data_IF_086841153088
#
_entry.id   IF_086841153088
#
_cell.length_a   1.000
_cell.length_b   1.000
_cell.length_c   1.000
_cell.angle_alpha   90.00
_cell.angle_beta   90.00
_cell.angle_gamma   90.00
#
_symmetry.space_group_name_H-M   'P 1'
#
loop_
_entity.id
_entity.type
_entity.pdbx_description
1 polymer ?
#
# COMPACT_ATOMS: atom_id res chain seq x y z
N UNK A 1 -9.10 0.63 -32.81
CA UNK A 1 -9.18 -0.94 -32.00
C UNK A 1 -10.46 -0.93 -31.64
N UNK A 2 -11.61 -1.66 -31.41
CA UNK A 2 -12.66 -2.43 -31.23
C UNK A 2 -12.77 -3.57 -30.33
N UNK A 3 -13.15 -3.34 -28.76
CA UNK A 3 -13.27 -4.42 -27.66
C UNK A 3 -14.71 -5.00 -27.91
N UNK A 4 -15.09 -6.27 -28.59
CA UNK A 4 -15.82 -6.31 -28.56
C UNK A 4 -16.90 -6.92 -27.61
N UNK A 5 -15.80 -7.78 -26.30
CA UNK A 5 -16.21 -8.42 -25.54
C UNK A 5 -16.00 -7.27 -24.50
N UNK A 6 -16.88 -6.22 -23.68
CA UNK A 6 -16.49 -5.17 -22.38
C UNK A 6 -16.68 -6.47 -21.06
N UNK A 7 -15.72 -6.28 -19.96
CA UNK A 7 -16.12 -6.96 -18.74
C UNK A 7 -17.34 -6.34 -18.25
N UNK A 8 -17.82 -7.23 -17.17
CA UNK A 8 -19.35 -6.80 -16.83
C UNK A 8 -19.38 -5.72 -16.23
N UNK A 9 -18.38 -5.10 -15.36
CA UNK A 9 -18.04 -3.49 -14.92
C UNK A 9 -18.06 -2.07 -15.83
N UNK A 10 -17.84 -2.58 -16.96
CA UNK A 10 -18.19 -1.65 -18.27
C UNK A 10 -19.58 -1.75 -18.74
N UNK A 11 -19.90 -3.08 -18.48
CA UNK A 11 -21.88 -3.01 -18.84
C UNK A 11 -22.44 -2.58 -17.95
N UNK A 12 -22.15 -2.64 -16.92
CA UNK A 12 -22.69 -1.60 -15.36
C UNK A 12 -22.69 0.00 -15.44
N UNK A 13 -21.67 -0.02 -16.20
CA UNK A 13 -21.22 1.58 -16.27
C UNK A 13 -21.68 2.57 -17.23
N UNK A 14 -22.27 1.30 -18.27
CA UNK A 14 -22.40 1.74 -20.03
C UNK A 14 -23.70 3.04 -19.87
N UNK A 15 -25.22 2.41 -18.80
CA UNK A 15 -25.85 3.07 -18.74
C UNK A 15 -25.95 5.02 -18.50
N UNK A 16 -24.71 4.83 -17.61
CA UNK A 16 -23.79 6.22 -17.03
C UNK A 16 -23.73 6.87 -18.32
N UNK A 17 -23.10 6.62 -19.32
CA UNK A 17 -22.36 7.06 -20.60
C UNK A 17 -23.67 7.45 -21.54
N UNK A 18 -24.24 6.47 -21.54
CA UNK A 18 -25.38 6.67 -22.89
C UNK A 18 -26.41 7.86 -22.09
N UNK A 19 -26.69 7.99 -20.72
CA UNK A 19 -27.62 8.99 -20.42
C UNK A 19 -26.97 10.38 -20.85
N UNK A 20 -25.45 10.42 -20.30
CA UNK A 20 -24.71 11.76 -20.74
C UNK A 20 -24.79 12.17 -22.18
N UNK A 21 -24.53 11.07 -23.00
CA UNK A 21 -24.49 11.28 -24.41
C UNK A 21 -26.01 11.37 -24.95
N UNK A 22 -26.66 10.69 -24.26
CA UNK A 22 -27.85 11.25 -24.58
C UNK A 22 -28.73 13.20 -24.07
N UNK A 23 -27.84 13.50 -23.34
CA UNK A 23 -28.38 14.78 -23.15
C UNK A 23 -27.07 15.68 -23.87
N UNK A 24 -26.67 15.52 -24.90
CA UNK A 24 -25.66 15.83 -26.00
C UNK A 24 -24.12 16.21 -25.49
N UNK A 25 -23.45 15.84 -24.59
CA UNK A 25 -22.68 15.36 -23.80
C UNK A 25 -21.65 14.62 -24.59
N UNK A 26 -20.22 14.54 -24.33
CA UNK A 26 -19.58 13.18 -24.93
C UNK A 26 -19.32 12.84 -23.52
N UNK A 27 -19.12 11.40 -23.60
CA UNK A 27 -18.60 10.61 -22.37
C UNK A 27 -18.01 9.42 -22.97
N UNK A 28 -16.88 9.00 -22.30
CA UNK A 28 -15.78 8.03 -22.24
C UNK A 28 -15.69 7.16 -21.04
N UNK A 29 -15.59 6.32 -20.89
CA UNK A 29 -14.41 4.81 -20.19
C UNK A 29 -12.60 5.48 -20.40
N UNK A 30 -11.94 5.77 -19.38
CA UNK A 30 -10.81 6.52 -19.35
C UNK A 30 -9.65 5.83 -18.83
N UNK A 31 -8.63 6.26 -18.82
CA UNK A 31 -7.27 5.61 -18.19
C UNK A 31 -6.92 4.49 -18.07
N UNK A 32 -6.69 3.71 -16.60
CA UNK A 32 -6.22 2.81 -16.38
C UNK A 32 -7.37 1.74 -16.67
N UNK A 33 -8.46 1.35 -16.47
CA UNK A 33 -9.74 0.42 -16.60
C UNK A 33 -9.49 0.34 -18.16
N UNK A 34 -8.91 1.17 -19.23
CA UNK A 34 -9.02 1.13 -20.33
C UNK A 34 -7.80 -0.13 -20.60
N UNK A 35 -6.96 1.10 -20.04
CA UNK A 35 -5.16 -0.15 -20.41
C UNK A 35 -5.79 -1.51 -19.73
N UNK A 36 -5.90 -2.05 -18.46
CA UNK A 36 -5.98 -3.07 -17.63
C UNK A 36 -6.77 -4.17 -18.76
N UNK A 37 -8.13 -3.43 -19.38
CA UNK A 37 -8.70 -4.37 -20.37
C UNK A 37 -8.26 -4.73 -21.74
N UNK A 38 -7.43 -4.14 -21.75
CA UNK A 38 -6.59 -4.34 -23.22
C UNK A 38 -5.85 -5.31 -22.80
N UNK A 39 -5.21 -5.43 -21.76
CA UNK A 39 -4.07 -6.28 -21.14
C UNK A 39 -4.69 -7.51 -20.72
N UNK A 40 -6.33 -7.63 -20.63
CA UNK A 40 -6.34 -8.51 -19.63
C UNK A 40 -6.28 -8.81 -18.71
N UNK A 41 -6.12 -7.93 -17.94
CA UNK A 41 -5.82 -7.51 -16.16
C UNK A 41 -7.31 -7.63 -15.68
N UNK A 42 -7.17 -8.00 -14.25
CA UNK A 42 -8.84 -7.45 -13.42
C UNK A 42 -8.84 -6.15 -13.25
N UNK A 43 -10.14 -5.60 -13.29
CA UNK A 43 -10.67 -4.26 -13.72
C UNK A 43 -11.16 -3.80 -11.31
N UNK A 44 -10.37 -3.22 -11.54
CA UNK A 44 -11.02 -2.70 -9.78
C UNK A 44 -11.96 -1.64 -9.84
N UNK A 45 -11.63 -0.28 -10.41
CA UNK A 45 -12.58 0.45 -10.74
C UNK A 45 -12.79 1.31 -12.12
N UNK A 46 -13.71 1.65 -12.53
CA UNK A 46 -14.20 2.06 -13.92
C UNK A 46 -14.36 3.59 -13.59
N UNK A 47 -13.69 4.53 -14.53
CA UNK A 47 -13.45 5.96 -14.51
C UNK A 47 -14.18 6.52 -15.48
N UNK A 48 -14.59 7.35 -15.87
CA UNK A 48 -15.42 8.05 -16.53
C UNK A 48 -14.87 9.50 -16.53
N UNK A 49 -14.75 10.06 -18.13
CA UNK A 49 -14.28 11.47 -18.68
C UNK A 49 -15.83 11.93 -19.45
N UNK A 50 -15.86 13.38 -18.80
CA UNK A 50 -17.18 13.95 -19.46
C UNK A 50 -16.84 15.07 -20.27
N UNK A 51 -17.45 15.47 -21.27
CA UNK A 51 -17.49 17.42 -21.69
C UNK A 51 -18.37 17.65 -20.75
N UNK A 52 -19.99 16.98 -19.95
CA UNK A 52 -20.06 17.59 -19.10
C UNK A 52 -19.69 18.40 -18.31
N UNK A 53 -20.08 19.75 -17.37
CA UNK A 53 -19.39 20.19 -15.96
C UNK A 53 -20.14 19.23 -14.74
N UNK A 54 -19.75 19.19 -14.06
CA UNK A 54 -19.76 18.84 -12.89
C UNK A 54 -21.74 19.38 -12.40
N UNK A 55 -21.78 20.54 -12.58
CA UNK A 55 -23.11 21.00 -12.31
C UNK A 55 -24.22 20.42 -13.55
N UNK A 56 -23.99 20.04 -14.39
CA UNK A 56 -24.61 19.58 -15.63
C UNK A 56 -24.81 17.64 -15.69
N UNK A 57 -24.01 17.40 -14.67
CA UNK A 57 -23.38 15.73 -14.85
C UNK A 57 -24.42 15.65 -13.32
N UNK A 58 -24.83 16.69 -12.35
CA UNK A 58 -25.95 16.74 -11.37
C UNK A 58 -27.13 16.61 -11.54
N UNK A 59 -27.30 17.58 -12.73
CA UNK A 59 -28.64 17.54 -13.18
C UNK A 59 -29.08 16.52 -13.95
N UNK A 60 -28.22 15.63 -14.62
CA UNK A 60 -28.49 14.53 -15.36
C UNK A 60 -28.61 13.14 -13.95
N UNK A 61 -28.23 13.03 -13.13
CA UNK A 61 -28.82 12.18 -12.43
C UNK A 61 -28.90 12.23 -11.13
N UNK A 62 -29.81 11.56 -10.44
CA UNK A 62 -30.44 12.00 -8.85
C UNK A 62 -30.06 11.74 -7.88
N UNK A 63 -28.80 10.82 -7.72
CA UNK A 63 -28.10 10.53 -6.39
C UNK A 63 -26.72 10.47 -7.01
N UNK A 64 -26.11 11.62 -6.84
CA UNK A 64 -24.54 11.85 -6.76
C UNK A 64 -23.82 12.39 -5.60
N UNK A 65 -22.35 12.34 -5.32
CA UNK A 65 -21.65 12.51 -4.03
C UNK A 65 -20.39 13.31 -4.46
N UNK A 66 -20.16 14.18 -3.95
CA UNK A 66 -19.53 15.65 -4.15
C UNK A 66 -18.05 15.00 -3.95
N UNK A 67 -17.03 14.25 -4.89
CA UNK A 67 -15.66 13.72 -4.28
C UNK A 67 -14.50 14.20 -4.50
N UNK A 68 -14.39 15.56 -5.32
CA UNK A 68 -13.78 16.25 -5.76
C UNK A 68 -14.21 17.81 -6.83
N UNK A 69 -15.20 18.33 -6.47
CA UNK A 69 -15.88 19.16 -7.72
C UNK A 69 -14.96 19.98 -7.83
N UNK A 70 -14.54 20.68 -7.23
CA UNK A 70 -13.16 21.80 -7.64
C UNK A 70 -12.21 20.85 -8.28
N UNK A 71 -11.95 19.62 -8.72
CA UNK A 71 -11.21 19.01 -9.86
C UNK A 71 -12.04 18.60 -10.75
N UNK A 72 -13.47 18.93 -11.00
CA UNK A 72 -14.65 18.33 -11.70
C UNK A 72 -14.74 16.83 -12.13
N UNK A 73 -14.57 15.78 -9.97
CA UNK A 73 -14.56 14.94 -10.38
C UNK A 73 -16.14 14.63 -9.29
N UNK A 74 -17.62 14.09 -9.73
CA UNK A 74 -18.62 13.63 -9.30
C UNK A 74 -18.73 12.10 -9.02
N UNK A 75 -18.67 11.42 -7.90
CA UNK A 75 -19.13 10.30 -7.85
C UNK A 75 -20.69 10.00 -8.42
N UNK A 76 -21.16 9.49 -9.35
CA UNK A 76 -22.34 8.73 -9.66
C UNK A 76 -22.68 7.73 -9.10
N UNK A 77 -24.25 7.87 -8.27
CA UNK A 77 -24.51 6.31 -7.29
C UNK A 77 -25.70 5.51 -8.22
N UNK A 78 -25.31 4.78 -8.85
CA UNK A 78 -25.84 3.47 -9.61
C UNK A 78 -26.21 2.54 -8.89
N UNK A 79 -27.32 1.44 -8.89
CA UNK A 79 -27.74 0.38 -8.55
C UNK A 79 -26.80 -0.23 -7.78
N UNK A 80 -26.39 0.43 -6.67
CA UNK A 80 -25.58 0.05 -5.38
C UNK A 80 -23.99 0.25 -5.55
N UNK A 81 -23.50 0.67 -6.89
CA UNK A 81 -22.09 1.06 -7.35
C UNK A 81 -22.05 2.52 -7.50
N UNK A 82 -20.64 3.16 -7.22
CA UNK A 82 -20.00 4.30 -7.22
C UNK A 82 -19.02 4.42 -8.80
N UNK A 83 -19.30 5.26 -9.65
CA UNK A 83 -18.53 5.87 -10.74
C UNK A 83 -18.46 7.07 -10.77
N UNK A 84 -16.97 7.17 -10.67
CA UNK A 84 -16.34 8.49 -10.79
C UNK A 84 -16.52 8.91 -12.42
N UNK A 85 -16.99 10.49 -12.36
CA UNK A 85 -16.97 10.67 -13.43
C UNK A 85 -16.71 11.90 -13.89
N UNK A 86 -15.46 12.14 -13.93
CA UNK A 86 -14.76 13.57 -14.09
C UNK A 86 -14.66 14.41 -15.68
N UNK A 87 -15.41 15.65 -15.46
CA UNK A 87 -15.20 16.87 -16.06
C UNK A 87 -13.41 16.55 -17.14
N UNK A 88 -13.99 17.16 -18.07
CA UNK A 88 -12.23 17.45 -19.30
C UNK A 88 -11.84 18.48 -18.82
N UNK A 89 -10.84 18.60 -18.23
CA UNK A 89 -9.95 19.51 -17.96
C UNK A 89 -9.01 19.89 -18.64
N UNK A 90 -8.33 21.10 -18.24
CA UNK A 90 -6.77 21.44 -18.54
C UNK A 90 -6.67 21.63 -17.37
N UNK A 91 -5.05 22.04 -17.20
CA UNK A 91 -4.78 22.10 -15.36
C UNK A 91 -3.46 23.11 -16.31
N UNK A 92 -3.09 24.11 -15.42
CA UNK A 92 -2.12 25.34 -15.60
C UNK A 92 -1.74 25.83 -13.59
N UNK A 93 -0.41 26.41 -13.98
CA UNK A 93 0.06 27.23 -13.24
C UNK A 93 0.22 26.03 -12.03
N UNK A 94 1.77 25.28 -11.88
CA UNK A 94 1.72 24.35 -10.65
C UNK A 94 2.59 25.07 -9.44
N UNK A 95 1.64 25.05 -8.36
CA UNK A 95 2.16 24.98 -6.76
C UNK A 95 3.09 24.10 -6.46
N UNK A 96 4.54 23.59 -6.22
CA UNK A 96 4.66 23.21 -5.30
C UNK A 96 4.98 21.23 -6.09
N UNK A 97 5.19 21.61 -7.19
CA UNK A 97 5.49 20.74 -8.52
C UNK A 97 4.01 18.78 -7.75
N UNK A 98 2.72 20.09 -7.55
CA UNK A 98 1.69 18.70 -7.30
C UNK A 98 0.17 19.66 -7.44
N UNK A 99 0.14 20.73 -7.12
CA UNK A 99 -1.62 21.26 -7.25
C UNK A 99 -1.14 22.19 -8.38
N UNK A 100 -1.81 22.02 -9.45
CA UNK A 100 -2.42 23.67 -10.37
C UNK A 100 -2.77 24.13 -9.80
N UNK A 101 -2.30 25.49 -9.98
CA UNK A 101 -3.13 26.49 -9.31
C UNK A 101 -4.84 27.20 -9.97
N UNK A 102 -4.61 26.79 -10.85
CA UNK A 102 -5.81 27.00 -12.10
C UNK A 102 -6.25 24.89 -12.90
N UNK A 103 -7.59 24.70 -12.37
CA UNK A 103 -8.22 23.92 -13.08
C UNK A 103 -9.74 24.27 -13.76
N UNK A 104 -9.53 24.31 -15.34
CA UNK A 104 -10.01 24.92 -16.14
C UNK A 104 -10.72 23.55 -16.86
N UNK A 105 -12.08 23.82 -17.10
CA UNK A 105 -13.21 22.54 -17.25
C UNK A 105 -12.71 23.12 -18.93
N UNK A 106 -13.14 21.91 -19.76
CA UNK A 106 -13.07 21.85 -20.86
C UNK A 106 -13.99 21.02 -21.79
N UNK A 107 -14.04 21.07 -23.12
CA UNK A 107 -15.10 20.60 -23.84
C UNK A 107 -14.24 19.29 -24.43
N UNK A 108 -12.91 19.49 -24.58
CA UNK A 108 -12.40 18.88 -25.46
C UNK A 108 -11.33 17.62 -25.10
N UNK A 109 -11.89 16.38 -25.46
CA UNK A 109 -11.36 15.02 -24.83
C UNK A 109 -9.46 15.20 -25.01
N UNK A 110 -9.47 15.59 -26.22
CA UNK A 110 -7.83 15.79 -26.67
C UNK A 110 -6.99 16.23 -25.13
N UNK A 111 -7.27 17.34 -25.07
CA UNK A 111 -6.84 18.28 -23.91
C UNK A 111 -7.01 17.84 -22.72
N UNK A 112 -8.03 16.78 -22.10
CA UNK A 112 -7.83 16.09 -20.87
C UNK A 112 -6.91 14.79 -21.06
N UNK A 113 -6.89 13.85 -22.28
CA UNK A 113 -5.90 13.14 -22.49
C UNK A 113 -4.47 13.45 -22.73
N UNK A 114 -4.37 14.86 -22.70
CA UNK A 114 -3.19 15.47 -23.07
C UNK A 114 -2.22 16.07 -22.07
N UNK A 115 -3.14 16.61 -20.28
CA UNK A 115 -2.61 16.50 -18.86
C UNK A 115 -2.21 15.03 -18.19
N UNK A 116 -2.54 13.77 -18.78
CA UNK A 116 -2.23 12.69 -18.38
C UNK A 116 -0.89 12.31 -18.29
N UNK A 117 -0.36 11.37 -17.36
CA UNK A 117 0.92 10.87 -16.92
C UNK A 117 1.96 10.26 -18.22
N UNK A 118 0.73 8.82 -18.58
CA UNK A 118 1.43 8.15 -19.87
C UNK A 118 0.90 7.54 -20.98
N UNK A 119 1.10 7.74 -22.36
CA UNK A 119 0.50 7.07 -23.56
C UNK A 119 -0.09 6.48 -23.21
N UNK A 120 0.23 5.53 -22.19
CA UNK A 120 -0.54 3.89 -21.80
C UNK A 120 -2.05 4.24 -20.73
N UNK A 121 -2.34 5.05 -20.11
CA UNK A 121 -3.00 5.70 -19.51
C UNK A 121 -3.80 7.02 -19.95
N UNK A 122 -3.42 7.42 -21.30
CA UNK A 122 -4.14 8.43 -21.62
C UNK A 122 -5.29 7.88 -23.27
N UNK A 123 -5.61 6.94 -22.65
CA UNK A 123 -6.46 6.23 -23.57
C UNK A 123 -8.17 6.63 -22.84
N UNK A 124 -8.89 6.77 -24.04
CA UNK A 124 -10.40 6.58 -23.48
C UNK A 124 -11.30 5.68 -24.90
N UNK A 125 -12.38 4.95 -24.35
CA UNK A 125 -12.98 4.05 -24.91
C UNK A 125 -14.28 4.37 -24.67
N UNK A 126 -15.34 3.89 -25.84
CA UNK A 126 -16.32 4.31 -25.78
C UNK A 126 -17.67 3.56 -24.74
N UNK A 127 -19.00 3.59 -24.78
CA UNK A 127 -19.58 2.64 -24.82
C UNK A 127 -20.02 1.40 -25.36
N UNK A 128 -19.88 1.40 -26.54
CA UNK A 128 -19.48 0.30 -27.59
C UNK A 128 -18.43 -0.51 -28.28
N UNK A 129 -17.22 0.02 -26.55
CA UNK A 129 -15.72 -0.68 -26.80
C UNK A 129 -14.96 0.07 -28.30
N UNK A 130 -15.09 1.07 -28.53
CA UNK A 130 -13.85 1.83 -29.61
C UNK A 130 -13.02 2.30 -28.97
N UNK A 131 -11.52 1.94 -28.89
CA UNK A 131 -10.89 2.52 -28.34
C UNK A 131 -10.55 3.84 -29.01
N UNK A 132 -10.12 5.13 -28.34
CA UNK A 132 -9.14 6.28 -28.88
C UNK A 132 -8.52 6.51 -28.25
N UNK A 133 -7.05 6.71 -28.98
CA UNK A 133 -5.79 6.95 -28.61
C UNK A 133 -5.29 8.30 -29.74
N UNK A 134 -4.85 8.89 -29.16
CA UNK A 134 -4.10 10.62 -29.54
C UNK A 134 -3.45 10.31 -29.31
N UNK A 135 -2.23 9.45 -28.38
CA UNK A 135 -1.03 9.45 -28.17
C UNK A 135 0.12 8.72 -28.39
N UNK A 136 -0.76 7.63 -28.97
CA UNK A 136 -0.28 6.28 -29.55
C UNK A 136 0.18 5.27 -28.61
N UNK A 137 -0.69 5.81 -27.28
CA UNK A 137 -0.64 4.54 -26.85
C UNK A 137 -1.13 2.88 -26.33
N UNK A 138 -1.44 2.51 -27.57
CA UNK A 138 -1.96 1.37 -27.64
C UNK A 138 -0.70 0.49 -29.08
N UNK A 139 0.67 1.50 -29.28
CA UNK A 139 1.54 1.01 -29.96
C UNK A 139 2.40 0.97 -28.73
N UNK A 140 2.54 1.86 -27.79
CA UNK A 140 2.99 1.62 -26.70
C UNK A 140 2.96 -0.05 -25.77
N UNK A 141 1.32 0.12 -25.34
CA UNK A 141 1.06 -1.16 -24.74
C UNK A 141 1.75 -2.34 -25.60
N UNK A 142 1.45 -2.31 -26.77
CA UNK A 142 1.83 -3.43 -27.41
C UNK A 142 3.48 -3.88 -27.35
N UNK A 143 4.30 -2.40 -27.15
CA UNK A 143 5.80 -3.21 -27.34
C UNK A 143 5.98 -3.23 -25.80
N UNK A 144 5.31 -2.84 -24.69
CA UNK A 144 5.91 -3.14 -23.30
C UNK A 144 6.21 -1.60 -22.86
N UNK A 145 6.02 -0.32 -23.11
CA UNK A 145 6.84 0.93 -22.54
C UNK A 145 5.88 1.94 -22.48
N UNK A 146 6.14 2.33 -21.01
CA UNK A 146 5.94 3.34 -20.17
C UNK A 146 6.62 4.81 -20.82
N UNK A 147 5.96 5.94 -21.73
CA UNK A 147 6.42 7.03 -21.82
C UNK A 147 5.58 8.24 -21.66
N UNK A 148 6.30 9.39 -21.04
CA UNK A 148 5.09 10.23 -20.75
C UNK A 148 4.33 10.61 -22.12
N UNK A 149 2.89 11.47 -21.62
CA UNK A 149 2.60 11.96 -22.70
C UNK A 149 3.21 13.42 -22.56
N UNK A 150 3.12 13.39 -24.29
CA UNK A 150 4.47 14.96 -24.59
C UNK A 150 5.57 14.91 -23.97
N UNK A 151 6.07 16.09 -23.73
CA UNK A 151 7.14 16.25 -23.54
C UNK A 151 7.31 15.89 -21.64
N UNK A 152 8.40 14.91 -21.22
CA UNK A 152 8.22 14.15 -20.40
C UNK A 152 8.75 15.36 -18.80
N UNK A 153 9.75 16.06 -19.35
CA UNK A 153 10.33 16.90 -18.48
C UNK A 153 8.82 17.86 -17.80
N UNK A 154 8.42 18.81 -19.00
CA UNK A 154 7.09 19.28 -18.29
C UNK A 154 6.04 18.71 -17.72
N UNK A 155 5.34 17.23 -17.93
CA UNK A 155 4.96 16.44 -17.04
C UNK A 155 5.56 16.33 -15.97
N UNK A 156 6.66 16.22 -15.05
CA UNK A 156 7.44 16.11 -14.34
C UNK A 156 7.66 17.64 -13.21
N UNK A 157 7.65 18.70 -14.21
CA UNK A 157 7.47 19.72 -13.22
C UNK A 157 5.64 20.01 -13.39
N UNK A 158 4.67 20.03 -13.69
CA UNK A 158 3.33 19.78 -12.90
C UNK A 158 3.07 18.59 -11.82
N UNK A 159 3.72 17.51 -12.00
CA UNK A 159 3.64 16.68 -10.91
C UNK A 159 4.60 15.57 -10.88
N UNK A 160 5.86 16.15 -9.77
CA UNK A 160 6.61 15.21 -9.85
C UNK A 160 6.90 14.06 -8.80
N UNK A 161 5.75 13.40 -8.83
CA UNK A 161 5.23 12.32 -8.20
C UNK A 161 4.83 11.20 -9.49
N UNK A 162 4.29 11.86 -10.47
CA UNK A 162 4.74 10.79 -12.01
C UNK A 162 6.10 9.94 -12.09
N UNK A 163 7.38 10.74 -11.28
CA UNK A 163 8.41 9.72 -11.90
C UNK A 163 8.26 8.82 -10.88
N UNK A 164 7.86 8.87 -9.95
CA UNK A 164 7.53 7.71 -8.92
C UNK A 164 6.31 6.70 -9.45
N UNK A 165 5.27 6.89 -10.18
CA UNK A 165 4.66 6.48 -10.94
C UNK A 165 4.71 5.31 -12.08
N UNK A 166 6.23 6.36 -12.68
CA UNK A 166 6.63 5.60 -13.57
C UNK A 166 7.65 4.01 -13.34
N UNK A 167 8.14 4.24 -12.37
CA UNK A 167 8.94 3.09 -11.74
C UNK A 167 8.24 1.77 -11.07
N UNK A 168 6.77 2.52 -10.50
CA UNK A 168 5.83 1.73 -10.00
C UNK A 168 4.95 1.17 -11.24
N UNK A 169 4.91 1.23 -12.38
CA UNK A 169 4.23 0.85 -13.18
C UNK A 169 5.08 0.05 -13.99
N UNK A 170 6.54 0.15 -14.07
CA UNK A 170 7.79 -0.51 -14.52
C UNK A 170 7.04 -2.19 -13.53
N UNK A 171 7.10 -1.71 -12.29
CA UNK A 171 6.89 -3.23 -11.25
C UNK A 171 5.26 -3.76 -11.84
N UNK A 172 3.93 -3.21 -11.97
CA UNK A 172 3.28 -3.76 -11.96
C UNK A 172 3.24 -4.06 -13.12
N UNK A 173 3.22 -3.56 -14.41
CA UNK A 173 3.45 -4.17 -15.59
C UNK A 173 4.20 -4.62 -16.60
N UNK A 174 5.75 -4.96 -15.75
CA UNK A 174 6.87 -5.21 -16.59
C UNK A 174 7.18 -4.48 -17.33
N UNK A 175 7.09 -3.59 -17.44
CA UNK A 175 7.27 -2.41 -19.33
C UNK A 175 8.40 -1.90 -18.91
N UNK A 176 9.15 -1.49 -20.05
CA UNK A 176 10.78 -0.66 -19.95
C UNK A 176 10.11 0.73 -19.85
N UNK A 177 10.87 1.82 -19.08
CA UNK A 177 10.68 3.39 -19.15
C UNK A 177 11.09 3.54 -20.29
N UNK A 178 10.64 4.13 -21.31
CA UNK A 178 11.34 5.09 -22.51
C UNK A 178 12.39 6.06 -22.66
N UNK A 179 13.27 5.71 -23.00
CA UNK A 179 14.71 5.93 -22.93
C UNK A 179 14.70 7.84 -22.65
N UNK A 180 13.50 8.74 -23.24
CA UNK A 180 13.93 9.93 -23.31
C UNK A 180 12.79 10.20 -22.04
N UNK A 181 12.08 9.67 -21.64
CA UNK A 181 10.97 9.64 -20.70
C UNK A 181 12.34 9.34 -19.14
N UNK A 182 13.03 7.92 -19.38
CA UNK A 182 13.78 7.99 -18.59
C UNK A 182 15.18 8.82 -17.81
N UNK A 183 15.31 9.46 -18.75
CA UNK A 183 16.44 10.40 -18.87
C UNK A 183 15.82 11.78 -17.92
N UNK A 184 14.44 11.95 -18.67
CA UNK A 184 13.92 13.52 -17.91
C UNK A 184 13.48 12.98 -16.07
N UNK A 185 13.68 11.59 -16.26
CA UNK A 185 13.63 11.38 -14.25
C UNK A 185 14.91 11.54 -13.64
N UNK A 186 15.52 10.99 -14.35
CA UNK A 186 17.17 11.46 -14.06
C UNK A 186 17.71 13.04 -13.33
N UNK A 187 17.23 13.78 -14.68
CA UNK A 187 17.38 15.21 -15.00
C UNK A 187 16.77 16.20 -13.39
N UNK A 188 15.17 15.10 -13.50
CA UNK A 188 14.13 15.92 -12.55
C UNK A 188 13.92 15.39 -11.08
N UNK A 189 14.95 14.12 -10.92
CA UNK A 189 14.70 13.16 -10.07
C UNK A 189 14.71 14.45 -8.20
N UNK A 190 15.70 15.18 -7.70
CA UNK A 190 15.49 16.18 -7.40
C UNK A 190 13.85 16.23 -6.57
N UNK A 191 13.30 16.94 -7.77
CA UNK A 191 12.06 17.26 -7.47
C UNK A 191 10.84 16.66 -6.50
N UNK A 192 11.11 15.25 -6.25
CA UNK A 192 10.57 14.60 -5.42
C UNK A 192 10.48 14.78 -4.34
N UNK A 193 11.56 15.49 -3.91
CA UNK A 193 11.74 16.34 -2.73
C UNK A 193 11.12 17.20 -2.05
N UNK A 194 10.09 17.76 -3.43
CA UNK A 194 8.91 18.63 -2.88
C UNK A 194 7.60 17.95 -2.82
N UNK A 195 7.58 16.24 -3.46
CA UNK A 195 6.32 15.82 -3.18
C UNK A 195 6.15 15.04 -1.31
N UNK A 196 4.52 15.43 -0.81
CA UNK A 196 4.56 14.97 0.65
C UNK A 196 5.32 13.39 0.44
N UNK A 197 5.45 12.99 1.56
CA UNK A 197 6.29 11.70 1.50
C UNK A 197 5.13 11.03 1.96
N UNK A 198 3.59 10.81 1.71
CA UNK A 198 2.71 10.11 1.82
C UNK A 198 2.84 9.85 0.54
N UNK A 199 2.52 10.37 -0.34
CA UNK A 199 2.57 10.35 -1.42
C UNK A 199 3.15 9.68 -2.36
N UNK A 200 4.41 9.72 -2.22
CA UNK A 200 5.57 9.01 -2.52
C UNK A 200 5.69 7.46 -2.01
N UNK A 201 5.69 7.51 -0.57
CA UNK A 201 5.16 6.13 0.24
C UNK A 201 3.88 5.26 -0.63
N UNK A 202 2.91 5.59 -0.92
CA UNK A 202 1.76 5.08 -1.21
C UNK A 202 2.56 4.28 -2.85
N UNK A 203 2.83 5.00 -3.73
CA UNK A 203 3.87 4.84 -5.06
C UNK A 203 5.12 3.60 -4.48
N UNK A 204 5.73 3.81 -3.45
CA UNK A 204 6.76 3.14 -3.19
C UNK A 204 6.47 1.37 -2.84
N UNK A 205 5.10 1.72 -1.61
CA UNK A 205 4.39 0.59 -1.12
C UNK A 205 3.79 -0.51 -2.08
N UNK A 206 3.62 0.06 -3.38
CA UNK A 206 2.66 -0.36 -4.58
C UNK A 206 3.81 -0.86 -5.75
N UNK A 207 4.67 -0.32 -5.80
CA UNK A 207 6.19 -0.83 -6.69
C UNK A 207 6.43 -2.11 -5.84
N UNK A 208 6.62 -2.09 -4.82
CA UNK A 208 7.28 -3.32 -4.01
C UNK A 208 6.03 -4.76 -3.62
N UNK A 209 4.91 -3.89 -4.03
CA UNK A 209 3.55 -5.25 -4.02
C UNK A 209 3.57 -5.64 -5.13
N UNK A 210 4.14 -4.75 -6.28
CA UNK A 210 3.70 -5.47 -8.24
C UNK A 210 3.83 -6.81 -8.22
N UNK A 211 3.26 -7.13 -9.24
CA UNK A 211 4.07 -8.50 -9.86
C UNK A 211 5.09 -8.63 -10.27
N UNK A 212 6.22 -7.63 -10.76
CA UNK A 212 7.51 -7.47 -10.90
C UNK A 212 8.06 -6.48 -10.29
N UNK A 213 7.96 -6.52 -8.91
CA UNK A 213 8.82 -5.58 -8.04
C UNK A 213 10.31 -5.65 -8.52
N UNK A 214 11.54 -6.45 -8.96
CA UNK A 214 12.62 -6.66 -9.42
C UNK A 214 12.79 -5.06 -10.78
N UNK A 215 11.56 -5.10 -11.68
CA UNK A 215 11.43 -4.24 -12.45
C UNK A 215 11.57 -2.97 -12.04
N UNK A 216 11.06 -2.59 -10.81
CA UNK A 216 10.39 -1.29 -10.29
C UNK A 216 11.93 -1.21 -9.96
N UNK A 217 12.23 -1.77 -9.01
CA UNK A 217 13.88 -1.43 -7.91
C UNK A 217 14.73 -0.99 -9.55
N UNK A 218 15.15 -1.58 -10.05
CA UNK A 218 16.07 -1.77 -11.65
C UNK A 218 15.86 -0.62 -12.14
N UNK A 219 14.62 -0.12 -12.27
CA UNK A 219 14.37 1.78 -12.88
C UNK A 219 14.19 2.56 -11.55
N UNK A 220 13.90 1.97 -10.29
CA UNK A 220 14.70 3.48 -9.95
C UNK A 220 15.96 3.63 -9.04
N UNK A 221 16.74 2.44 -9.37
CA UNK A 221 18.43 2.33 -9.16
C UNK A 221 18.76 3.11 -10.81
N UNK A 222 18.55 2.70 -11.87
CA UNK A 222 18.86 3.51 -13.18
C UNK A 222 18.67 4.76 -13.13
N UNK A 223 17.37 5.37 -12.82
CA UNK A 223 17.26 7.01 -12.48
C UNK A 223 17.71 7.59 -11.49
N UNK A 224 18.67 6.99 -10.54
CA UNK A 224 18.89 7.85 -9.25
C UNK A 224 17.74 8.09 -8.29
N UNK A 225 16.64 8.01 -8.59
CA UNK A 225 15.27 8.62 -8.18
C UNK A 225 15.46 8.45 -6.67
N UNK A 226 15.61 7.03 -5.88
CA UNK A 226 15.31 6.46 -4.39
C UNK A 226 16.20 7.64 -3.69
N UNK A 227 17.58 8.25 -4.62
CA UNK A 227 18.70 9.26 -3.64
C UNK A 227 17.58 10.21 -2.86
N UNK A 228 16.14 10.49 -3.30
CA UNK A 228 15.71 11.78 -3.00
C UNK A 228 14.22 11.16 -2.24
N UNK A 229 14.52 10.03 -2.07
CA UNK A 229 13.06 9.41 -1.23
C UNK A 229 13.79 9.41 0.24
N UNK A 230 12.63 9.32 1.39
CA UNK A 230 13.36 9.33 2.93
C UNK A 230 13.78 8.56 2.97
N UNK A 231 15.14 9.03 3.82
CA UNK A 231 16.35 7.54 4.56
C UNK A 231 16.58 6.53 3.12
N UNK A 232 16.04 6.81 1.98
CA UNK A 232 17.05 6.33 0.55
C UNK A 232 18.45 6.09 0.13
N UNK A 233 19.00 7.80 0.49
CA UNK A 233 20.13 8.00 0.05
C UNK A 233 21.19 7.41 -0.14
N UNK A 234 21.30 7.11 1.07
CA UNK A 234 22.46 5.67 1.61
C UNK A 234 22.36 4.49 0.90
N UNK A 235 20.64 4.04 0.29
CA UNK A 235 20.37 2.30 0.37
C UNK A 235 20.59 1.62 -0.74
N UNK A 236 21.56 2.29 -1.80
CA UNK A 236 21.83 1.44 -2.73
C UNK A 236 22.36 0.17 -3.23
N UNK A 237 22.92 0.06 -1.85
CA UNK A 237 23.19 -2.02 -1.31
C UNK A 237 22.23 -2.57 -1.18
N UNK A 238 21.14 -2.31 -0.62
CA UNK A 238 20.26 -2.82 0.30
C UNK A 238 18.92 -2.90 -1.00
N UNK A 239 18.73 -1.84 -1.93
CA UNK A 239 17.60 -2.07 -3.33
C UNK A 239 18.68 -3.29 -4.26
N UNK A 240 20.52 -3.47 -3.67
CA UNK A 240 20.86 -4.45 -4.94
C UNK A 240 20.28 -6.02 -4.61
N UNK A 241 20.89 -5.85 -3.04
CA UNK A 241 20.33 -6.97 -2.43
C UNK A 241 18.55 -7.71 -2.61
N UNK A 242 17.88 -6.47 -2.61
CA UNK A 242 16.07 -6.53 -2.74
C UNK A 242 16.24 -7.09 -4.60
N UNK A 243 17.24 -7.18 -5.23
CA UNK A 243 17.29 -7.73 -6.89
C UNK A 243 18.08 -9.25 -6.80
N UNK A 244 18.92 -9.26 -5.61
CA UNK A 244 19.16 -11.09 -5.42
C UNK A 244 18.59 -11.66 -4.78
N UNK A 245 17.30 -11.41 -4.50
CA UNK A 245 16.53 -12.49 -3.85
C UNK A 245 15.55 -12.94 -4.86
N UNK A 246 15.45 -14.25 -5.23
CA UNK A 246 14.42 -14.96 -5.76
C UNK A 246 13.10 -14.24 -5.82
N UNK A 247 12.77 -14.71 -7.08
CA UNK A 247 10.78 -14.21 -7.06
C UNK A 247 10.49 -14.45 -5.79
N UNK A 248 10.41 -12.73 -5.41
CA UNK A 248 9.78 -12.29 -3.69
C UNK A 248 8.08 -11.80 -4.57
N UNK A 249 7.28 -12.10 -3.70
CA UNK A 249 5.88 -11.31 -3.38
C UNK A 249 5.55 -10.81 -2.65
N UNK A 250 5.05 -9.48 -2.11
CA UNK A 250 4.40 -8.95 -1.12
C UNK A 250 3.38 -8.68 -1.08
N UNK A 251 1.95 -8.94 -0.59
CA UNK A 251 1.01 -9.18 -0.55
C UNK A 251 0.10 -8.02 0.45
N UNK A 252 0.89 -7.41 1.46
CA UNK A 252 0.57 -6.50 2.45
C UNK A 252 1.91 -5.56 2.78
N UNK A 253 1.08 -4.23 3.34
CA UNK A 253 2.33 -3.48 3.39
C UNK A 253 2.96 -3.64 4.85
N UNK A 254 2.35 -4.62 5.83
CA UNK A 254 3.20 -5.24 6.54
C UNK A 254 4.49 -5.78 6.27
N UNK A 255 4.24 -6.57 5.29
CA UNK A 255 5.28 -7.32 4.84
C UNK A 255 6.58 -6.75 3.96
N UNK A 256 5.88 -5.34 3.41
CA UNK A 256 6.82 -4.35 2.55
C UNK A 256 7.91 -4.04 3.61
N UNK A 257 7.42 -3.00 4.90
CA UNK A 257 8.20 -3.10 5.82
C UNK A 257 8.77 -3.42 6.86
N UNK A 258 8.63 -5.13 6.96
CA UNK A 258 8.80 -6.08 7.68
C UNK A 258 10.61 -6.36 6.57
N UNK A 259 10.44 -6.52 5.25
CA UNK A 259 11.24 -6.97 4.42
C UNK A 259 12.26 -5.52 4.32
N UNK A 260 11.49 -4.44 4.43
CA UNK A 260 12.61 -3.15 4.02
C UNK A 260 13.15 -2.92 5.11
N UNK A 261 13.11 -2.97 6.67
CA UNK A 261 13.57 -3.10 7.72
C UNK A 261 14.85 -3.71 8.04
N UNK A 262 14.43 -5.06 7.94
CA UNK A 262 15.41 -6.32 7.86
C UNK A 262 16.04 -6.36 6.89
N UNK A 263 16.19 -5.75 5.71
CA UNK A 263 17.42 -5.23 4.79
C UNK A 263 18.20 -3.95 4.91
N UNK A 264 17.69 -3.28 5.88
CA UNK A 264 18.24 -1.56 6.19
C UNK A 264 19.04 -2.24 7.52
N UNK A 265 19.14 -3.27 7.78
CA UNK A 265 19.99 -3.78 9.14
C UNK A 265 19.22 -3.17 10.97
N UNK A 266 17.86 -2.27 10.50
CA UNK A 266 16.90 -2.17 11.62
C UNK A 266 16.68 -3.32 12.24
N UNK A 267 16.93 -3.70 13.92
CA UNK A 267 16.94 -4.67 14.52
C UNK A 267 15.99 -3.90 15.73
N UNK A 268 16.15 -3.02 15.99
CA UNK A 268 15.65 -2.00 17.27
C UNK A 268 14.58 -1.69 17.03
N UNK A 269 13.73 -1.58 17.77
CA UNK A 269 12.00 -0.76 17.59
C UNK A 269 12.09 0.51 17.69
N UNK A 270 13.21 1.34 18.20
CA UNK A 270 13.94 2.71 18.09
C UNK A 270 13.94 3.08 16.79
N UNK A 271 14.71 2.33 16.06
CA UNK A 271 15.47 2.44 14.79
C UNK A 271 14.24 2.08 13.58
N UNK A 272 13.66 1.15 14.07
CA UNK A 272 12.10 0.77 12.94
C UNK A 272 11.84 2.32 13.44
N UNK A 273 10.84 2.49 14.24
CA UNK A 273 10.24 3.39 14.59
C UNK A 273 10.39 4.92 13.50
N UNK A 274 11.81 4.84 14.03
CA UNK A 274 12.34 6.30 13.02
C UNK A 274 12.45 6.42 11.59
N UNK A 275 12.33 5.06 11.34
CA UNK A 275 11.91 4.86 9.64
C UNK A 275 10.83 5.12 9.10
N UNK A 276 9.45 4.41 9.71
CA UNK A 276 8.28 3.86 9.56
C UNK A 276 7.94 5.79 10.07
N UNK A 277 8.32 6.59 10.68
CA UNK A 277 7.91 7.90 11.60
C UNK A 277 8.26 8.77 10.12
N UNK A 278 9.49 8.34 9.70
CA UNK A 278 10.01 9.72 8.95
C UNK A 278 9.34 9.15 7.44
N UNK A 279 8.38 7.66 7.30
CA UNK A 279 7.72 7.34 6.21
C UNK A 279 6.41 7.93 6.34
N UNK A 280 5.86 8.13 7.93
CA UNK A 280 4.55 9.24 7.95
C UNK A 280 3.48 8.17 7.93
N UNK A 281 3.98 6.65 8.93
CA UNK A 281 2.72 5.57 8.85
C UNK A 281 2.41 5.72 10.13
N UNK A 282 1.19 5.01 10.23
CA UNK A 282 0.87 4.83 11.60
C UNK A 282 1.22 4.11 12.44
N UNK A 283 1.13 4.62 14.09
CA UNK A 283 1.46 3.28 15.32
C UNK A 283 0.59 2.26 15.40
N UNK A 284 -0.12 1.58 14.35
CA UNK A 284 -0.34 0.30 14.18
C UNK A 284 0.39 -0.36 12.98
N UNK A 285 0.95 -0.14 12.45
CA UNK A 285 1.81 -0.80 11.67
C UNK A 285 3.81 -0.31 12.11
N UNK A 286 4.03 0.42 12.74
CA UNK A 286 5.06 0.83 13.58
C UNK A 286 5.25 -0.83 14.66
N UNK A 287 4.08 -1.12 15.70
CA UNK A 287 3.72 -2.18 16.20
C UNK A 287 4.21 -3.54 15.26
N UNK A 288 2.93 -3.29 14.32
CA UNK A 288 3.43 -4.26 13.89
C UNK A 288 4.52 -5.02 13.57
N UNK A 289 5.17 -3.92 12.78
CA UNK A 289 6.67 -4.36 11.72
C UNK A 289 7.66 -4.43 13.04
N UNK A 290 7.12 -3.98 13.97
CA UNK A 290 8.76 -4.08 14.80
C UNK A 290 8.27 -5.15 15.83
N UNK A 291 7.47 -6.11 15.86
CA UNK A 291 6.83 -7.30 16.39
C UNK A 291 7.30 -8.48 15.26
N UNK A 292 6.89 -8.01 14.14
CA UNK A 292 7.48 -9.00 13.32
C UNK A 292 8.96 -9.42 13.31
N UNK A 293 9.86 -7.89 13.02
CA UNK A 293 10.88 -8.14 13.04
C UNK A 293 11.73 -8.66 14.06
N UNK A 294 11.03 -8.69 15.33
CA UNK A 294 11.43 -9.56 16.51
C UNK A 294 10.98 -10.90 16.36
N UNK A 295 10.72 -11.41 15.77
CA UNK A 295 9.84 -12.73 15.33
C UNK A 295 11.13 -13.47 14.00
N UNK A 296 11.61 -12.59 13.07
CA UNK A 296 12.43 -12.60 12.40
C UNK A 296 13.75 -12.93 12.85
N UNK A 297 14.29 -12.12 13.87
CA UNK A 297 15.27 -11.88 14.55
C UNK A 297 15.32 -13.58 15.30
N UNK A 298 14.53 -14.12 16.02
CA UNK A 298 14.32 -15.12 16.91
C UNK A 298 14.56 -16.34 15.78
N UNK A 299 13.55 -16.83 14.57
CA UNK A 299 13.90 -17.20 13.50
C UNK A 299 15.40 -17.77 12.97
N UNK A 300 15.71 -16.31 12.53
CA UNK A 300 17.02 -16.52 11.76
C UNK A 300 18.22 -17.07 13.17
N UNK A 301 18.17 -16.77 14.54
CA UNK A 301 18.79 -17.19 15.52
C UNK A 301 18.86 -18.93 15.67
N UNK A 302 17.32 -19.14 15.85
CA UNK A 302 17.29 -20.50 16.06
C UNK A 302 16.43 -21.42 15.36
N UNK A 303 15.92 -20.84 14.30
CA UNK A 303 14.61 -22.05 13.19
C UNK A 303 13.92 -21.97 13.80
N UNK A 304 12.99 -21.70 14.89
CA UNK A 304 11.98 -21.52 15.34
C UNK A 304 11.50 -20.54 16.44
N UNK A 305 10.36 -20.09 17.63
CA UNK A 305 10.14 -19.14 18.10
C UNK A 305 9.42 -20.25 19.33
N UNK A 306 9.42 -19.52 20.75
CA UNK A 306 9.28 -19.97 21.92
C UNK A 306 7.78 -19.99 21.63
N UNK A 307 6.84 -20.37 23.04
CA UNK A 307 5.68 -20.03 23.33
C UNK A 307 5.38 -18.52 23.55
N UNK A 308 6.55 -17.82 24.79
CA UNK A 308 6.97 -16.45 24.67
C UNK A 308 6.53 -15.94 23.09
N UNK A 309 7.66 -15.97 22.63
CA UNK A 309 8.15 -14.91 21.35
C UNK A 309 6.94 -15.54 20.29
N UNK A 310 5.71 -15.95 20.39
CA UNK A 310 4.72 -16.57 19.47
C UNK A 310 3.90 -15.53 20.66
N UNK A 311 3.25 -15.48 22.12
CA UNK A 311 2.56 -14.90 22.23
C UNK A 311 2.54 -13.48 22.08
N UNK A 312 3.34 -12.41 22.13
CA UNK A 312 3.80 -11.51 22.27
C UNK A 312 3.98 -11.25 20.74
N UNK A 313 3.92 -11.65 19.70
CA UNK A 313 4.06 -11.48 18.62
C UNK A 313 2.80 -11.54 17.93
N UNK A 314 1.99 -12.31 18.30
CA UNK A 314 0.61 -12.45 18.00
C UNK A 314 0.54 -13.08 16.51
N UNK A 315 -0.54 -13.97 16.03
CA UNK A 315 -0.80 -14.21 14.29
C UNK A 315 -0.61 -13.52 13.27
N UNK A 316 -0.99 -12.35 13.30
CA UNK A 316 -0.64 -11.53 11.92
C UNK A 316 0.62 -11.07 11.87
N UNK A 317 1.20 -10.85 13.16
CA UNK A 317 2.58 -10.15 13.13
C UNK A 317 3.71 -11.20 12.77
N UNK A 318 3.31 -12.86 13.07
CA UNK A 318 4.22 -14.05 12.98
C UNK A 318 4.02 -14.22 11.55
N UNK A 319 2.28 -14.63 10.93
CA UNK A 319 2.71 -14.37 9.43
C UNK A 319 3.01 -13.87 8.43
N UNK A 320 3.38 -12.34 9.03
CA UNK A 320 4.25 -11.28 8.24
C UNK A 320 5.28 -11.30 8.16
N UNK A 321 6.21 -12.31 9.64
CA UNK A 321 7.58 -12.44 9.67
C UNK A 321 7.75 -14.16 8.95
N UNK A 322 7.28 -14.95 8.84
CA UNK A 322 7.32 -16.32 8.26
C UNK A 322 6.98 -15.86 6.89
N UNK A 323 6.16 -14.76 6.32
CA UNK A 323 6.39 -14.76 4.89
C UNK A 323 7.68 -14.05 4.26
N UNK A 324 8.11 -12.88 5.41
CA UNK A 324 9.39 -12.33 4.77
C UNK A 324 10.83 -13.26 4.87
N UNK A 325 10.73 -14.23 6.22
CA UNK A 325 11.66 -15.46 6.27
C UNK A 325 11.88 -16.57 5.15
N UNK A 326 10.52 -16.73 4.89
CA UNK A 326 10.71 -17.40 3.12
C UNK A 326 11.26 -16.77 2.35
N UNK A 327 11.04 -15.71 1.96
CA UNK A 327 11.58 -14.95 1.17
C UNK A 327 13.20 -14.97 1.20
N UNK A 328 13.68 -14.41 2.27
CA UNK A 328 15.03 -14.43 3.00
C UNK A 328 15.75 -16.18 2.99
N UNK A 329 15.00 -17.38 3.05
CA UNK A 329 15.63 -18.50 2.52
C UNK A 329 15.35 -19.18 4.40
N UNK A 330 14.82 -18.91 5.02
CA UNK A 330 14.89 -19.48 6.57
C UNK A 330 13.71 -19.20 7.23
N UNK A 331 12.49 -19.54 6.33
CA UNK A 331 10.57 -19.65 6.57
C UNK A 331 10.62 -20.81 7.48
N UNK A 332 9.45 -20.80 8.04
CA UNK A 332 8.67 -22.79 8.66
C UNK A 332 7.84 -22.83 7.41
N UNK A 333 7.31 -23.62 8.30
CA UNK A 333 5.84 -24.16 7.23
C UNK A 333 4.95 -23.60 7.89
N UNK A 334 3.88 -23.02 7.47
CA UNK A 334 3.25 -21.76 7.59
C UNK A 334 2.24 -22.21 8.11
N UNK A 335 1.40 -23.65 7.95
CA UNK A 335 0.56 -24.57 9.12
C UNK A 335 1.15 -24.88 10.66
N UNK A 336 2.44 -25.37 10.74
CA UNK A 336 3.13 -25.64 11.89
C UNK A 336 3.46 -24.10 12.60
N UNK A 337 3.42 -22.93 12.10
CA UNK A 337 3.31 -21.88 12.68
C UNK A 337 2.41 -21.29 13.59
N UNK A 338 0.85 -21.70 12.55
CA UNK A 338 -0.11 -21.46 12.87
C UNK A 338 -0.38 -22.65 14.02
N UNK A 339 0.00 -23.94 13.45
CA UNK A 339 -0.57 -24.33 15.11
C UNK A 339 0.05 -24.34 16.12
N UNK A 340 1.52 -23.84 16.33
CA UNK A 340 2.26 -23.87 17.67
C UNK A 340 1.53 -22.49 17.84
N UNK A 341 0.86 -21.42 17.14
CA UNK A 341 0.47 -19.98 18.43
C UNK A 341 -0.61 -20.92 18.92
N UNK A 342 -1.77 -21.41 17.99
CA UNK A 342 -2.96 -21.93 18.37
C UNK A 342 -3.65 -22.87 19.95
N UNK A 343 -1.56 -23.53 19.71
CA UNK A 343 -1.27 -24.62 20.71
C UNK A 343 -1.12 -23.66 22.03
N UNK A 344 -0.83 -22.24 22.40
CA UNK A 344 -0.80 -21.41 23.64
C UNK A 344 -1.76 -21.93 24.41
N UNK A 345 -1.95 -21.54 25.75
CA UNK A 345 -2.43 -21.40 26.44
C UNK A 345 -3.52 -20.61 26.45
N UNK A 346 -3.67 -19.33 26.51
CA UNK A 346 -3.75 -17.94 26.01
C UNK A 346 -3.33 -17.23 25.09
N UNK A 347 -4.04 -16.70 24.37
CA UNK A 347 -3.63 -15.55 23.32
C UNK A 347 -3.41 -14.03 23.35
N UNK A 348 -4.19 -14.06 24.66
CA UNK A 348 -4.26 -12.20 25.24
C UNK A 348 -4.33 -12.17 26.38
N UNK A 349 -3.17 -11.30 26.98
CA UNK A 349 -3.08 -11.21 28.16
C UNK A 349 -4.92 -11.08 29.40
N UNK A 350 -5.68 -10.66 28.57
CA UNK A 350 -7.16 -10.33 29.31
C UNK A 350 -7.61 -12.03 29.30
N UNK A 351 -7.51 -12.77 28.71
CA UNK A 351 -7.49 -14.28 28.98
C UNK A 351 -7.14 -14.85 30.40
N UNK A 352 -5.94 -14.42 30.94
CA UNK A 352 -5.45 -15.02 32.30
C UNK A 352 -6.29 -14.79 33.07
N UNK A 353 -7.19 -15.89 33.76
CA UNK A 353 -7.77 -16.50 35.19
C UNK A 353 -7.74 -15.56 36.37
N UNK A 354 -6.48 -14.81 36.35
CA UNK A 354 -6.15 -13.76 37.88
C UNK A 354 -6.01 -12.41 37.24
N UNK A 355 -6.57 -11.24 37.89
CA UNK A 355 -6.63 -9.95 37.99
C UNK A 355 -6.17 -9.41 39.12
N UNK A 356 -5.90 -8.32 38.67
CA UNK A 356 -5.19 -7.40 40.18
C UNK A 356 -6.09 -7.47 41.57
N UNK A 357 -7.68 -7.31 41.09
CA UNK A 357 -8.72 -7.51 42.51
C UNK A 357 -8.63 -9.09 42.92
N UNK A 358 -8.46 -9.41 42.02
CA UNK A 358 -8.05 -11.37 42.75
C UNK A 358 -6.99 -11.23 43.58
N UNK A 359 -5.45 -10.51 43.29
CA UNK A 359 -4.37 -10.61 43.70
C UNK A 359 -5.16 -9.71 45.58
N UNK A 360 -5.35 -8.46 45.59
CA UNK A 360 -5.83 -7.96 46.33
C UNK A 360 -6.83 -8.58 47.43
N UNK A 361 -7.95 -9.35 46.80
CA UNK A 361 -8.80 -9.83 47.32
C UNK A 361 -8.23 -11.13 48.62
N UNK A 362 -7.00 -11.50 47.71
CA UNK A 362 -6.07 -12.74 48.26
C UNK A 362 -5.13 -12.63 49.31
N UNK A 363 -4.99 -11.13 49.65
CA UNK A 363 -4.07 -10.18 50.34
C UNK A 363 -2.73 -10.41 49.56
N UNK A 364 -2.09 -10.68 48.92
CA UNK A 364 -1.30 -11.47 48.67
C UNK A 364 -0.34 -9.74 48.20
N UNK A 365 -1.13 -8.88 48.23
CA UNK A 365 -0.40 -7.26 47.68
C UNK A 365 -1.19 -6.30 48.04
N UNK A 366 -0.76 -5.13 48.09
CA UNK A 366 -1.42 -3.72 48.05
C UNK A 366 -1.15 -3.10 46.82
N UNK A 367 -2.04 -2.47 46.03
CA UNK A 367 -1.92 -1.45 45.34
C UNK A 367 -0.10 -0.51 44.91
N UNK A 368 0.04 -1.33 43.85
CA UNK A 368 1.26 -0.70 43.42
C UNK A 368 2.18 -1.77 42.34
N UNK A 369 3.49 -1.40 42.07
CA UNK A 369 4.14 -1.90 41.04
C UNK A 369 4.16 -3.43 41.11
N UNK A 370 4.35 -4.14 42.55
CA UNK A 370 4.14 -4.78 42.79
C UNK A 370 3.66 -5.83 42.16
N UNK A 371 2.30 -5.51 42.29
CA UNK A 371 0.93 -5.91 41.54
C UNK A 371 1.38 -6.62 40.42
N UNK A 372 1.70 -5.21 39.27
CA UNK A 372 1.93 -5.40 38.12
C UNK A 372 3.17 -6.53 37.74
N UNK A 373 3.91 -6.54 38.84
CA UNK A 373 5.37 -7.61 38.48
C UNK A 373 4.92 -8.97 38.62
N UNK A 374 3.97 -9.32 39.79
CA UNK A 374 2.86 -10.72 40.20
C UNK A 374 2.63 -11.40 38.93
N UNK A 375 1.43 -10.20 38.19
CA UNK A 375 0.64 -10.24 37.30
C UNK A 375 1.64 -11.19 36.11
N UNK A 376 2.52 -10.14 35.42
CA UNK A 376 3.50 -10.22 34.69
C UNK A 376 4.05 -12.16 34.75
N UNK A 377 4.90 -12.13 36.17
CA UNK A 377 5.23 -13.39 36.36
C UNK A 377 3.91 -14.90 35.78
N UNK A 378 2.77 -14.49 36.38
CA UNK A 378 1.68 -15.02 36.10
C UNK A 378 1.06 -15.69 34.33
N UNK A 379 1.49 -14.72 34.18
CA UNK A 379 1.36 -14.71 32.46
C UNK A 379 2.16 -15.53 31.89
N UNK A 380 3.48 -15.30 32.66
CA UNK A 380 5.03 -15.25 31.79
C UNK A 380 4.50 -17.65 32.15
N UNK A 381 4.42 -17.89 33.54
CA UNK A 381 4.25 -19.39 34.35
C UNK A 381 3.23 -19.82 33.09
N UNK A 382 2.03 -19.37 32.84
CA UNK A 382 0.75 -19.41 31.80
C UNK A 382 1.37 -20.15 30.42
N UNK A 383 1.61 -18.64 29.81
CA UNK A 383 2.37 -19.26 28.48
C UNK A 383 3.26 -19.96 28.56
N UNK A 384 4.21 -20.44 29.35
CA UNK A 384 5.38 -21.46 29.29
C UNK A 384 4.68 -22.75 30.03
N UNK A 385 3.83 -22.91 29.92
CA UNK A 385 2.96 -23.96 30.20
C UNK A 385 3.25 -24.48 31.65
N UNK A 386 3.83 -23.87 32.83
CA UNK A 386 4.45 -23.97 34.28
C UNK A 386 3.50 -24.04 34.91
N UNK A 387 1.95 -23.33 34.96
CA UNK A 387 0.94 -23.27 35.74
C UNK A 387 -0.15 -23.07 34.78
N UNK A 388 -1.46 -23.83 35.21
CA UNK A 388 -2.26 -24.03 34.37
C UNK A 388 -3.36 -22.61 34.17
N UNK A 389 -3.94 -22.16 33.35
CA UNK A 389 -4.54 -20.89 33.35
C UNK A 389 -6.07 -21.13 34.42
N UNK A 390 -5.99 -21.03 35.71
CA UNK A 390 -6.77 -21.73 36.51
C UNK A 390 -6.95 -20.88 37.53
N UNK A 391 -7.56 -20.08 38.30
CA UNK A 391 -7.68 -19.19 39.16
C UNK A 391 -6.96 -19.46 40.36
N UNK A 392 -7.20 -20.70 40.91
CA UNK A 392 -6.49 -21.54 42.57
C UNK A 392 -5.33 -21.58 42.21
N UNK A 393 -4.79 -22.31 40.97
CA UNK A 393 -3.44 -22.45 40.92
C UNK A 393 -2.39 -20.89 40.35
N UNK A 394 -3.05 -20.15 40.08
CA UNK A 394 -2.50 -18.61 39.72
C UNK A 394 -2.39 -17.73 41.06
N UNK A 395 -3.61 -18.09 41.87
CA UNK A 395 -3.35 -17.16 43.23
C UNK A 395 -2.12 -18.15 44.23
N UNK A 396 -1.93 -19.02 44.28
CA UNK A 396 -0.69 -20.26 44.71
C UNK A 396 0.73 -20.29 44.31
N UNK A 397 0.22 -19.85 43.04
CA UNK A 397 2.05 -19.50 42.07
C UNK A 397 1.99 -17.74 42.53
N UNK A 398 0.80 -17.14 42.55
CA UNK A 398 1.49 -15.73 42.96
C UNK A 398 1.82 -15.45 44.22
N UNK A 399 1.44 -16.57 45.32
CA UNK A 399 1.90 -16.43 46.71
C UNK A 399 3.37 -16.60 46.52
N UNK A 400 4.02 -17.93 45.95
CA UNK A 400 5.18 -18.09 45.64
C UNK A 400 6.17 -16.63 45.55
N UNK A 401 5.61 -16.12 44.60
CA UNK A 401 6.27 -15.17 43.45
C UNK A 401 6.61 -13.97 44.59
N UNK A 402 5.27 -13.34 45.46
CA UNK A 402 5.19 -12.65 46.40
C UNK A 402 5.99 -12.94 47.68
N UNK A 403 6.32 -14.01 48.33
CA UNK A 403 7.14 -14.37 49.14
C UNK A 403 8.52 -14.46 48.87
N UNK A 404 8.90 -14.61 47.98
CA UNK A 404 10.38 -14.47 46.82
C UNK A 404 10.71 -13.13 47.28
N UNK A 405 9.84 -12.60 46.69
CA UNK A 405 10.23 -11.16 46.66
C UNK A 405 10.44 -10.00 47.88
N UNK A 406 9.38 -10.51 48.60
CA UNK A 406 9.93 -10.02 49.93
C UNK A 406 10.54 -10.31 50.82
N UNK A 407 11.84 -11.43 50.45
CA UNK A 407 13.15 -11.46 50.74
C UNK A 407 14.71 -11.31 50.33
#
# INVERSE_FOLDING_TARGET
MILTQLPAAFQAAKPIIETIEAAGFEAYFVGGCVRDTILGKPLHDVDIATSAFPAEVKQLFKRTVDTGIEHGTVMILDHGNGYETTTFRTESGYQDFRRPDQVTFVRSLKEDLKRRDFTINALAMTAKGEVIDLFDGLADLKRGVLRAVGVAEERFHEDALRMMRAVRFASQLDFAIEPQTQQAITDNAALLTKIAVERTRVEWEKLLMGQHPDAGVKSLLTTGLYQYMPMMAAQKPMLQQLLALPDWHLSTIESVWTLLSWQMQLRDASAIRHLLKTWKTSNELISHVTAAVNALNALERSGRLTSEENFYTGLDALTTANQVATILGFGQDQAQLAQSYASLPIHDKHELAVNGGDLLKAKLVTPGPMMGSILAACLQAVITGKVENQQDALLDFARMVADSKNH
#
